data_IF_297602794752
#
_entry.id   IF_297602794752
#
_cell.length_a   1.000
_cell.length_b   1.000
_cell.length_c   1.000
_cell.angle_alpha   90.00
_cell.angle_beta   90.00
_cell.angle_gamma   90.00
#
_symmetry.space_group_name_H-M   'P 1'
#
loop_
_entity.id
_entity.type
_entity.pdbx_description
1 polymer ?
#
# COMPACT_ATOMS: atom_id res chain seq x y z
N UNK A 1 2.21 11.19 -7.95
CA UNK A 1 1.31 10.73 -6.64
C UNK A 1 2.67 10.04 -5.96
N UNK A 2 2.54 10.72 -4.41
CA UNK A 2 3.27 10.59 -3.43
C UNK A 2 2.99 8.80 -3.23
N UNK A 3 3.50 8.15 -2.35
CA UNK A 3 3.71 6.72 -2.11
C UNK A 3 2.79 6.84 -0.78
N UNK A 4 2.64 7.25 0.35
CA UNK A 4 1.08 8.06 1.28
C UNK A 4 -0.10 8.40 0.62
N UNK A 5 0.04 9.07 -0.20
CA UNK A 5 -1.48 9.38 -1.85
C UNK A 5 -1.72 7.92 -1.97
N UNK A 6 -0.79 7.44 -2.53
CA UNK A 6 -1.46 5.76 -2.91
C UNK A 6 -2.20 4.96 -1.59
N UNK A 7 -1.62 4.84 -0.74
CA UNK A 7 -1.93 3.92 0.37
C UNK A 7 -3.32 4.91 1.20
N UNK A 8 -3.33 6.40 1.01
CA UNK A 8 -4.89 6.97 1.37
C UNK A 8 -5.73 6.90 0.43
N UNK A 9 -5.52 6.68 -1.06
CA UNK A 9 -6.24 6.31 -1.78
C UNK A 9 -6.91 4.84 -1.67
N UNK A 10 -5.89 3.65 -1.15
CA UNK A 10 -6.25 2.23 -1.09
C UNK A 10 -7.32 2.64 -0.32
N UNK A 11 -7.29 2.99 1.11
CA UNK A 11 -8.03 3.24 2.85
C UNK A 11 -9.72 3.55 1.95
N UNK A 12 -9.05 4.97 1.01
CA UNK A 12 -10.67 5.36 0.63
C UNK A 12 -11.63 4.56 -0.17
N UNK A 13 -10.68 4.01 -0.92
CA UNK A 13 -11.64 2.83 -2.20
C UNK A 13 -11.99 1.81 -1.08
N UNK A 14 -11.66 1.22 -0.33
CA UNK A 14 -11.62 -0.09 0.21
C UNK A 14 -12.22 -0.30 1.75
N UNK A 15 -11.52 0.73 2.46
CA UNK A 15 -12.23 0.80 3.67
C UNK A 15 -11.22 -0.04 4.38
N UNK A 16 -9.87 -0.53 3.61
CA UNK A 16 -9.03 -1.30 4.22
C UNK A 16 -7.54 -0.77 4.58
N UNK A 17 -7.05 -0.62 6.00
CA UNK A 17 -5.62 -0.34 5.91
C UNK A 17 -4.56 -1.07 5.47
N UNK A 18 -3.40 -0.94 5.21
CA UNK A 18 -2.54 -2.04 4.28
C UNK A 18 -2.09 -2.99 5.08
N UNK A 19 -2.35 -2.45 6.30
CA UNK A 19 -1.59 -3.88 7.31
C UNK A 19 -2.93 -5.21 7.07
N UNK A 20 -4.51 -4.68 6.68
CA UNK A 20 -5.25 -5.50 6.66
C UNK A 20 -5.15 -6.51 4.94
N UNK A 21 -4.15 -6.33 4.62
CA UNK A 21 -3.50 -6.62 3.28
C UNK A 21 -2.55 -7.81 3.15
N UNK A 22 -1.34 -7.27 4.24
CA UNK A 22 -0.62 -8.28 4.70
C UNK A 22 -0.56 -9.31 5.06
N UNK A 23 -1.98 -9.01 6.60
CA UNK A 23 -2.54 -10.15 6.94
C UNK A 23 -3.10 -10.96 6.45
N UNK A 24 -3.78 -10.55 5.29
CA UNK A 24 -4.48 -11.72 4.31
C UNK A 24 -3.71 -12.44 3.57
N UNK A 25 -2.67 -11.62 3.22
CA UNK A 25 -1.45 -12.12 2.26
C UNK A 25 -0.79 -13.65 2.70
N UNK A 26 -0.63 -13.30 4.51
CA UNK A 26 0.19 -14.49 5.10
C UNK A 26 -0.69 -15.76 5.12
N UNK A 27 -2.33 -15.30 5.66
CA UNK A 27 -3.07 -16.66 5.72
C UNK A 27 -3.49 -16.95 4.65
N UNK A 28 -3.17 -16.44 3.12
CA UNK A 28 -3.14 -17.13 1.99
C UNK A 28 -1.90 -17.86 1.62
N UNK A 29 -0.88 -17.62 2.53
CA UNK A 29 0.72 -18.05 1.81
C UNK A 29 0.97 -17.56 0.97
N UNK A 30 0.32 -15.89 -0.11
CA UNK A 30 1.07 -15.71 -0.88
C UNK A 30 2.05 -15.03 -0.64
N UNK A 31 3.13 -15.35 -1.61
CA UNK A 31 4.92 -14.74 -1.39
C UNK A 31 5.29 -14.01 -2.47
N UNK A 32 5.22 -14.77 -3.85
CA UNK A 32 5.33 -14.31 -5.05
C UNK A 32 5.08 -13.07 -5.28
N UNK A 33 5.91 -12.15 -5.70
CA UNK A 33 5.06 -10.68 -6.55
C UNK A 33 4.13 -10.71 -7.61
N UNK A 34 3.94 -11.65 -8.60
CA UNK A 34 2.97 -12.12 -9.24
C UNK A 34 1.69 -12.83 -8.88
N UNK A 35 2.02 -13.44 -7.52
CA UNK A 35 0.65 -13.86 -7.13
C UNK A 35 -0.17 -13.20 -6.16
N UNK A 36 0.95 -12.12 -5.46
CA UNK A 36 0.14 -10.96 -5.23
C UNK A 36 -0.78 -9.96 -5.98
N UNK A 37 -0.09 -9.68 -7.14
CA UNK A 37 -0.42 -8.95 -7.87
C UNK A 37 -1.91 -9.19 -8.38
N UNK A 38 -2.04 -10.63 -8.75
CA UNK A 38 -3.14 -11.09 -9.44
C UNK A 38 -4.61 -10.96 -8.75
N UNK A 39 -4.05 -11.67 -7.25
CA UNK A 39 -4.58 -11.41 -5.76
C UNK A 39 -5.64 -10.17 -5.33
N UNK A 40 -4.30 -9.05 -5.58
CA UNK A 40 -5.20 -7.84 -4.97
C UNK A 40 -5.69 -7.37 -6.19
N UNK A 41 -5.54 -7.53 -8.03
CA UNK A 41 -6.48 -6.61 -8.69
C UNK A 41 -7.68 -7.44 -8.83
N UNK A 42 -7.68 -8.56 -8.94
CA UNK A 42 -9.02 -9.34 -8.90
C UNK A 42 -9.86 -10.00 -7.85
N UNK A 43 -9.07 -9.98 -6.60
CA UNK A 43 -10.03 -10.09 -5.52
C UNK A 43 -9.92 -8.57 -4.41
N UNK A 44 -9.17 -7.74 -4.33
CA UNK A 44 -9.08 -6.43 -3.70
C UNK A 44 -9.21 -5.66 -4.86
N UNK A 45 -9.77 -5.88 -6.11
CA UNK A 45 -10.64 -4.92 -7.17
C UNK A 45 -9.11 -3.57 -7.00
N UNK A 46 -8.11 -3.57 -6.71
CA UNK A 46 -6.65 -2.71 -6.54
C UNK A 46 -6.40 -2.83 -8.08
N UNK A 47 -6.26 -1.59 -8.96
CA UNK A 47 -5.58 -1.35 -10.05
C UNK A 47 -3.78 -1.57 -10.03
N UNK A 48 -3.47 -1.02 -10.85
CA UNK A 48 -1.55 -1.91 -10.78
C UNK A 48 -0.85 -0.99 -9.81
N UNK A 49 -1.24 0.39 -9.87
CA UNK A 49 -0.59 1.59 -9.15
C UNK A 49 -0.70 0.91 -7.65
N UNK A 50 -2.01 0.58 -7.32
CA UNK A 50 -2.06 0.38 -5.50
C UNK A 50 -2.02 -0.73 -5.30
N UNK A 51 -2.15 -1.65 -6.55
CA UNK A 51 -1.76 -3.26 -6.36
C UNK A 51 0.19 -3.51 -5.54
N UNK A 52 0.76 -2.87 -6.75
CA UNK A 52 2.08 -2.54 -5.65
C UNK A 52 2.48 -1.49 -5.27
N UNK A 53 1.87 -0.98 -4.69
CA UNK A 53 2.38 -0.09 -3.24
C UNK A 53 1.67 -0.92 -2.33
N UNK A 54 0.67 -1.87 -1.96
CA UNK A 54 0.23 -3.12 -0.79
C UNK A 54 1.40 -3.74 -1.05
N UNK A 55 2.19 -4.34 -2.63
CA UNK A 55 3.16 -5.34 -2.12
C UNK A 55 4.39 -5.10 -1.28
N UNK A 56 4.38 -3.51 -2.67
CA UNK A 56 5.69 -3.29 -1.42
C UNK A 56 5.81 -3.05 0.73
N UNK A 57 4.32 -2.79 1.02
CA UNK A 57 4.01 -2.80 1.97
C UNK A 57 3.75 -4.46 2.70
N UNK A 58 3.64 -5.60 2.47
CA UNK A 58 4.05 -6.59 2.47
C UNK A 58 4.83 -7.44 2.46
N UNK A 59 5.89 -7.28 1.45
CA UNK A 59 7.27 -7.81 1.41
C UNK A 59 8.17 -6.91 2.27
N UNK A 60 7.98 -5.35 2.08
CA UNK A 60 8.94 -4.76 3.38
C UNK A 60 8.26 -3.45 3.75
N UNK A 61 7.26 -3.78 4.87
CA UNK A 61 6.49 -2.87 5.88
C UNK A 61 7.33 -1.85 6.74
N UNK A 62 8.89 -2.21 7.03
CA UNK A 62 9.85 -0.98 6.88
C UNK A 62 9.98 0.27 6.19
N UNK A 63 10.17 -0.37 5.03
CA UNK A 63 10.69 0.99 3.99
C UNK A 63 9.65 1.24 3.42
N UNK A 64 8.09 0.22 3.77
CA UNK A 64 6.69 1.45 3.36
C UNK A 64 6.40 2.32 4.44
N UNK A 65 6.25 2.22 5.91
CA UNK A 65 6.62 2.99 6.73
C UNK A 65 7.12 3.98 6.59
N UNK A 66 8.75 3.85 6.23
CA UNK A 66 9.27 4.87 5.66
C UNK A 66 8.90 6.19 5.08
N UNK A 67 8.66 5.42 3.75
CA UNK A 67 7.97 6.28 2.73
C UNK A 67 6.83 6.88 3.30
N UNK A 68 5.54 6.26 3.33
CA UNK A 68 4.79 7.13 4.40
C UNK A 68 5.35 8.14 5.20
N UNK A 69 5.97 8.27 6.30
CA UNK A 69 6.43 9.20 6.69
C UNK A 69 7.38 10.38 6.39
N UNK A 70 8.16 9.98 5.48
CA UNK A 70 9.04 10.91 4.70
C UNK A 70 7.55 11.87 3.84
N UNK A 71 7.02 11.16 3.27
CA UNK A 71 5.78 11.91 2.08
C UNK A 71 5.04 12.99 3.32
N UNK A 72 4.55 12.27 4.27
CA UNK A 72 3.85 13.18 5.20
C UNK A 72 4.51 14.45 5.05
N UNK A 73 5.89 14.21 6.05
CA UNK A 73 6.33 15.41 6.54
C UNK A 73 7.05 16.32 5.72
N UNK A 74 6.93 15.91 3.78
CA UNK A 74 7.12 16.66 2.88
C UNK A 74 6.04 17.81 2.79
N UNK A 75 4.69 16.73 2.58
CA UNK A 75 3.25 17.45 2.93
C UNK A 75 3.02 18.88 3.65
N UNK A 76 3.59 18.50 5.19
CA UNK A 76 3.45 19.38 6.11
C UNK A 76 4.28 20.56 5.65
N UNK A 77 5.61 20.41 5.32
CA UNK A 77 6.48 21.88 4.83
C UNK A 77 5.91 22.41 3.58
N UNK A 78 5.52 21.94 3.15
CA UNK A 78 4.75 22.90 1.64
C UNK A 78 3.71 23.38 2.12
N UNK A 79 2.73 22.88 3.31
CA UNK A 79 1.60 23.49 3.29
C UNK A 79 2.15 24.94 4.41
N UNK A 80 3.19 25.05 4.69
CA UNK A 80 3.69 25.96 5.94
C UNK A 80 4.47 27.48 5.12
N UNK A 81 4.67 27.54 4.27
CA UNK A 81 4.85 28.15 3.19
C UNK A 81 4.34 28.64 2.56
#
# INVERSE_FOLDING_TARGET
>A
MTYKAYIDNIKAKTGKDPQYFQALAKEKGLTKHSELLTWLKSDCGLGHGHANAIILYIKNPQLAQKKILADARKEKAKNKG
#
